data_IF_745710960111
#
_entry.id   IF_745710960111
#
_cell.length_a   1.000
_cell.length_b   1.000
_cell.length_c   1.000
_cell.angle_alpha   90.00
_cell.angle_beta   90.00
_cell.angle_gamma   90.00
#
_symmetry.space_group_name_H-M   'P 1'
#
loop_
_entity.id
_entity.type
_entity.pdbx_description
1 polymer ?
#
# COMPACT_ATOMS: atom_id res chain seq x y z
N UNK A 1 2.67 18.48 -5.32
CA UNK A 1 1.49 17.68 -4.75
C UNK A 1 1.12 17.12 -5.81
N UNK A 2 1.00 15.74 -5.63
CA UNK A 2 0.45 14.79 -7.05
C UNK A 2 -0.39 13.67 -6.29
N UNK A 3 -1.73 13.62 -7.02
CA UNK A 3 -2.54 12.24 -6.53
C UNK A 3 -2.99 11.93 -7.72
N UNK A 4 -3.30 10.26 -7.58
CA UNK A 4 -4.28 9.42 -8.20
C UNK A 4 -4.60 8.29 -7.74
N UNK A 5 -5.82 8.12 -8.57
CA UNK A 5 -6.93 7.00 -7.89
C UNK A 5 -6.99 5.70 -8.84
N UNK A 6 -6.57 4.66 -8.24
CA UNK A 6 -7.01 3.35 -9.10
C UNK A 6 -8.08 2.73 -8.72
N UNK A 7 -8.97 2.34 -9.47
CA UNK A 7 -9.80 1.04 -8.94
C UNK A 7 -9.39 -0.01 -9.87
N UNK A 8 -9.64 -1.18 -8.92
CA UNK A 8 -9.64 -2.95 -9.61
C UNK A 8 -11.05 -3.22 -8.87
N UNK A 9 -11.26 -5.03 -9.93
CA UNK A 9 -12.40 -5.47 -9.71
C UNK A 9 -11.63 -6.87 -9.38
N UNK A 10 -11.81 -7.24 -7.96
CA UNK A 10 -10.01 -8.46 -7.51
C UNK A 10 -11.20 -9.44 -7.62
N UNK A 11 -11.11 -10.88 -7.72
CA UNK A 11 -11.56 -12.30 -7.67
C UNK A 11 -11.70 -12.21 -5.57
N UNK A 12 -11.77 -11.78 -5.06
CA UNK A 12 -11.29 -12.30 -3.55
C UNK A 12 -11.99 -11.12 -2.24
N UNK A 13 -13.17 -11.86 -1.70
CA UNK A 13 -13.60 -11.53 -0.22
C UNK A 13 -13.04 -10.42 0.02
N UNK A 14 -13.43 -8.89 0.81
CA UNK A 14 -12.94 -7.80 1.07
C UNK A 14 -12.22 -8.23 2.39
N UNK A 15 -12.55 -8.96 3.04
CA UNK A 15 -12.19 -9.28 4.76
C UNK A 15 -10.54 -10.50 4.21
N UNK A 16 -10.93 -11.26 3.32
CA UNK A 16 -8.99 -11.81 2.34
C UNK A 16 -8.67 -10.45 2.21
N UNK A 17 -8.82 -10.19 1.08
CA UNK A 17 -7.82 -8.75 1.12
C UNK A 17 -7.37 -7.83 1.72
N UNK A 18 -8.31 -7.81 2.72
CA UNK A 18 -7.64 -6.61 3.86
C UNK A 18 -6.80 -7.16 4.64
N UNK A 19 -6.84 -8.14 5.43
CA UNK A 19 -6.14 -8.95 6.37
C UNK A 19 -4.65 -9.13 5.13
N UNK A 20 -5.28 -9.48 4.04
CA UNK A 20 -3.36 -9.78 3.39
C UNK A 20 -2.82 -7.87 3.28
N UNK A 21 -3.58 -7.34 2.73
CA UNK A 21 -2.90 -5.80 2.35
C UNK A 21 -2.54 -5.27 3.95
N UNK A 22 -3.44 -5.11 4.51
CA UNK A 22 -3.04 -4.62 6.32
C UNK A 22 -1.65 -5.00 7.30
N UNK A 23 -1.09 -6.37 6.80
CA UNK A 23 0.04 -6.92 7.59
C UNK A 23 1.08 -6.37 6.32
N UNK A 24 2.00 -5.97 8.02
CA UNK A 24 3.17 -5.01 6.54
C UNK A 24 4.05 -5.94 6.44
N UNK A 25 4.21 -7.62 7.04
CA UNK A 25 5.33 -7.88 6.73
C UNK A 25 4.99 -9.15 5.38
N UNK A 26 3.40 -8.74 4.92
CA UNK A 26 3.23 -9.37 3.22
C UNK A 26 3.82 -8.57 2.65
N UNK A 27 4.29 -7.16 3.06
CA UNK A 27 4.36 -5.68 2.11
C UNK A 27 5.53 -6.57 1.08
N UNK A 28 6.66 -7.05 0.93
CA UNK A 28 7.48 -7.79 0.05
C UNK A 28 7.01 -8.83 -1.13
N UNK A 29 5.73 -9.40 -0.51
CA UNK A 29 5.30 -10.21 -1.54
C UNK A 29 4.51 -9.70 -2.83
N UNK A 30 4.14 -8.22 -2.67
CA UNK A 30 3.56 -7.48 -3.33
C UNK A 30 3.62 -6.34 -3.71
N UNK A 31 4.47 -5.53 -3.41
CA UNK A 31 5.23 -4.12 -3.49
C UNK A 31 6.42 -4.57 -3.98
N UNK A 32 6.70 -4.39 -5.51
CA UNK A 32 8.00 -4.79 -6.04
C UNK A 32 9.02 -3.91 -5.80
N UNK A 33 8.99 -2.78 -5.42
CA UNK A 33 9.62 -1.75 -5.00
C UNK A 33 10.53 -2.20 -3.67
N UNK A 34 10.06 -3.03 -2.62
CA UNK A 34 10.69 -3.67 -1.68
C UNK A 34 11.34 -4.67 -1.87
N UNK A 35 12.44 -4.66 -0.61
CA UNK A 35 13.00 -6.25 -0.70
C UNK A 35 12.74 -6.25 0.39
N UNK A 36 12.32 -5.59 1.86
CA UNK A 36 11.91 -6.46 3.20
C UNK A 36 11.03 -4.91 4.00
N UNK A 37 11.04 -5.59 4.92
CA UNK A 37 10.39 -4.53 5.90
C UNK A 37 10.59 -4.61 7.22
N UNK A 38 11.57 -3.82 7.95
CA UNK A 38 11.88 -4.01 9.21
C UNK A 38 11.18 -3.11 10.09
N UNK A 39 12.09 -3.53 11.32
CA UNK A 39 10.98 -2.86 12.78
C UNK A 39 9.51 -2.52 13.31
N UNK A 40 9.08 -3.75 12.27
CA UNK A 40 7.35 -3.98 12.60
C UNK A 40 7.06 -4.19 14.33
N UNK A 41 6.37 -3.17 14.45
CA UNK A 41 5.75 -3.23 15.98
C UNK A 41 4.52 -4.40 16.09
N UNK A 42 5.03 -4.52 17.37
CA UNK A 42 4.11 -6.46 17.65
C UNK A 42 2.59 -5.92 17.84
N UNK A 43 2.82 -7.14 17.35
CA UNK A 43 0.75 -7.79 17.40
C UNK A 43 0.59 -7.37 16.05
N UNK A 44 -1.16 -8.02 15.97
CA UNK A 44 -1.93 -7.76 14.96
C UNK A 44 -1.87 -6.10 14.35
N UNK A 45 -2.11 -6.31 13.01
CA UNK A 45 -2.45 -4.87 12.73
C UNK A 45 -3.61 -3.83 13.33
N UNK A 46 -2.88 -2.68 13.50
CA UNK A 46 -3.88 -1.43 14.02
C UNK A 46 -3.56 -0.23 13.68
N UNK A 47 -4.17 0.92 14.02
CA UNK A 47 -4.03 2.20 13.91
C UNK A 47 -2.94 2.64 14.92
N UNK A 48 -1.83 3.01 14.11
CA UNK A 48 -0.66 3.78 14.83
C UNK A 48 0.64 2.81 14.65
N UNK A 49 -0.24 1.54 14.30
CA UNK A 49 1.37 0.17 13.69
C UNK A 49 2.81 1.22 12.99
N UNK A 50 3.83 0.93 13.68
CA UNK A 50 5.22 1.50 12.58
C UNK A 50 5.78 -0.19 12.07
N UNK A 51 6.29 0.94 11.34
CA UNK A 51 7.24 -0.19 10.73
C UNK A 51 8.30 0.99 9.07
N UNK A 52 9.47 0.06 9.14
CA UNK A 52 10.12 0.69 8.05
C UNK A 52 10.05 -0.44 6.53
N UNK A 53 10.03 0.63 5.73
CA UNK A 53 10.55 -0.61 4.06
C UNK A 53 11.62 -0.10 3.94
N UNK A 54 11.90 -1.10 3.23
CA UNK A 54 13.41 -1.27 3.05
C UNK A 54 13.35 -1.58 1.16
N UNK A 55 13.27 -0.27 0.34
CA UNK A 55 13.57 -0.22 -0.73
C UNK A 55 14.33 -0.90 -1.76
N UNK A 56 14.47 -1.63 -2.63
CA UNK A 56 15.71 -1.99 -3.29
C UNK A 56 16.89 -1.60 -4.09
N UNK A 57 16.39 -0.36 -4.12
CA UNK A 57 17.47 1.12 -4.01
C UNK A 57 18.03 1.66 -2.72
N UNK A 58 17.99 1.05 -1.74
CA UNK A 58 18.49 1.59 -0.46
C UNK A 58 17.87 2.60 0.10
N UNK A 59 16.53 3.05 -0.09
CA UNK A 59 15.38 4.66 0.69
C UNK A 59 14.88 3.15 1.57
N UNK A 60 15.06 3.81 3.12
CA UNK A 60 13.98 3.49 3.93
C UNK A 60 12.66 4.05 4.60
N UNK A 61 11.62 4.25 3.90
CA UNK A 61 10.09 5.29 4.30
C UNK A 61 10.16 4.74 5.68
N UNK A 62 10.05 5.57 7.07
CA UNK A 62 9.22 5.25 7.47
C UNK A 62 7.56 5.51 7.92
N UNK A 63 6.68 4.24 7.73
CA UNK A 63 5.82 3.50 7.58
C UNK A 63 4.90 3.70 8.78
N UNK A 64 3.44 4.11 8.58
CA UNK A 64 2.55 4.13 9.77
C UNK A 64 1.20 3.77 8.92
N UNK A 65 0.29 2.94 9.94
CA UNK A 65 -1.36 2.44 9.57
C UNK A 65 -1.92 3.91 10.25
N UNK A 66 -2.75 4.73 9.83
CA UNK A 66 -3.35 5.69 9.97
C UNK A 66 -4.72 5.32 10.42
N UNK A 67 -5.35 4.11 9.24
CA UNK A 67 -6.76 4.25 9.53
C UNK A 67 -7.03 2.70 9.78
N UNK A 68 -7.43 2.12 10.14
CA UNK A 68 -7.97 0.60 10.03
C UNK A 68 -9.69 0.46 10.20
N UNK A 69 -10.30 0.62 9.12
CA UNK A 69 -11.88 0.21 9.41
C UNK A 69 -11.86 -1.02 8.71
N UNK A 70 -11.98 -2.47 9.81
CA UNK A 70 -12.56 -3.73 9.47
C UNK A 70 -12.90 -3.74 7.93
N UNK A 71 -12.12 -3.94 7.09
CA UNK A 71 -12.77 -4.72 5.88
C UNK A 71 -13.31 -3.62 4.84
N UNK A 72 -13.40 -2.45 4.87
CA UNK A 72 -13.60 -0.91 4.51
C UNK A 72 -12.65 0.03 4.00
N UNK A 73 -11.98 0.04 4.61
CA UNK A 73 -10.65 1.29 4.71
C UNK A 73 -9.33 0.83 5.62
N UNK A 74 -8.17 1.20 4.37
CA UNK A 74 -7.34 0.85 5.12
C UNK A 74 -5.86 1.88 4.73
N UNK A 75 -5.62 2.88 5.82
CA UNK A 75 -4.78 3.90 5.00
C UNK A 75 -3.21 4.08 5.98
N UNK A 76 -2.04 4.22 5.01
CA UNK A 76 -0.85 4.25 5.36
C UNK A 76 -0.32 5.65 4.97
N UNK A 77 0.59 5.91 6.12
CA UNK A 77 1.45 6.92 5.38
C UNK A 77 2.81 6.62 5.66
N UNK A 78 3.75 7.39 4.80
CA UNK A 78 5.19 6.63 4.30
C UNK A 78 5.70 8.45 4.93
N UNK A 79 7.03 8.29 5.37
CA UNK A 79 8.07 9.61 5.16
C UNK A 79 9.05 9.46 4.79
N UNK A 80 10.38 9.71 3.98
CA UNK A 80 11.79 9.94 3.64
C UNK A 80 11.82 11.49 3.62
N UNK A 81 12.84 11.72 4.21
CA UNK A 81 13.23 13.16 3.86
C UNK A 81 12.68 14.31 3.96
N UNK A 82 12.41 14.67 2.89
CA UNK A 82 11.53 16.03 2.44
C UNK A 82 9.94 15.05 1.61
N UNK A 83 9.87 13.95 1.39
CA UNK A 83 8.82 13.57 0.84
C UNK A 83 8.39 12.55 2.04
N UNK A 84 6.51 13.39 1.45
CA UNK A 84 5.71 12.60 2.15
C UNK A 84 4.51 11.81 1.49
N UNK A 85 3.96 10.38 1.56
CA UNK A 85 3.38 9.73 0.90
C UNK A 85 1.39 9.07 1.88
N UNK A 86 0.78 9.34 1.14
CA UNK A 86 -0.48 8.64 2.01
C UNK A 86 -0.93 8.13 0.60
N UNK A 87 -1.44 6.44 1.26
CA UNK A 87 -2.30 5.73 0.35
C UNK A 87 -3.11 5.51 0.95
N UNK A 88 -4.61 5.43 0.67
CA UNK A 88 -5.81 5.21 1.44
C UNK A 88 -6.51 4.06 0.40
N UNK A 89 -6.74 2.43 0.73
CA UNK A 89 -7.32 1.84 -0.04
C UNK A 89 -8.72 1.56 0.93
N UNK A 90 -9.67 1.64 -0.04
CA UNK A 90 -11.23 1.18 0.07
C UNK A 90 -11.67 0.33 -0.47
N UNK A 91 -12.63 -0.67 0.23
CA UNK A 91 -13.00 -2.20 -0.30
C UNK A 91 -14.24 -1.80 -0.38
N UNK A 92 -15.12 -2.31 -1.63
CA UNK A 92 -16.38 -2.89 -1.57
C UNK A 92 -16.77 -3.80 -1.70
N UNK A 93 -17.91 -5.06 -1.43
CA UNK A 93 -17.94 -5.96 -1.50
C UNK A 93 -18.58 -6.45 -3.03
N UNK A 94 -18.44 -6.79 -4.09
CA UNK A 94 -19.18 -6.89 -5.50
C UNK A 94 -19.75 -8.28 -5.32
N UNK A 95 -20.40 -8.43 -6.48
CA UNK A 95 -20.98 -10.34 -6.86
C UNK A 95 -19.70 -11.01 -7.38
N UNK A 96 -18.62 -10.54 -7.76
CA UNK A 96 -17.16 -11.52 -7.80
C UNK A 96 -16.39 -11.47 -7.07
N UNK A 97 -16.16 -10.40 -6.10
CA UNK A 97 -15.38 -10.58 -5.40
C UNK A 97 -15.40 -8.93 -4.22
N UNK A 98 -14.53 -8.37 -5.10
CA UNK A 98 -14.20 -7.13 -4.61
C UNK A 98 -13.73 -6.32 -5.29
N UNK A 99 -14.08 -5.21 -4.88
CA UNK A 99 -13.64 -2.92 -5.63
C UNK A 99 -13.18 -2.86 -4.77
N UNK A 100 -11.23 -2.62 -5.37
CA UNK A 100 -10.39 -1.71 -4.33
C UNK A 100 -10.09 -0.79 -5.42
N UNK A 101 -10.46 0.41 -4.38
CA UNK A 101 -10.09 1.96 -4.84
C UNK A 101 -8.68 2.33 -4.45
N UNK A 102 -8.03 2.69 -4.72
CA UNK A 102 -6.46 3.50 -4.02
C UNK A 102 -6.33 4.50 -4.49
N UNK A 103 -6.46 5.73 -3.46
CA UNK A 103 -6.63 6.80 -3.44
C UNK A 103 -4.94 7.26 -2.75
N UNK A 104 -3.92 8.14 -3.65
CA UNK A 104 -2.64 8.16 -3.24
C UNK A 104 -2.05 9.49 -3.43
N UNK A 105 -1.44 10.20 -2.55
CA UNK A 105 -0.77 11.35 -2.57
C UNK A 105 0.71 11.74 -2.15
N UNK A 106 1.08 12.14 -2.93
CA UNK A 106 2.59 12.41 -2.70
C UNK A 106 3.16 14.08 -2.62
N UNK A 107 3.78 14.25 -1.21
CA UNK A 107 4.05 15.74 -1.40
C UNK A 107 5.38 15.75 -0.89
N UNK A 108 6.46 16.63 -2.20
CA UNK A 108 7.65 16.76 -1.74
C UNK A 108 7.98 18.55 -1.36
N UNK A 109 8.63 19.02 -0.36
CA UNK A 109 9.25 19.57 0.25
C UNK A 109 10.65 20.54 -0.06
N UNK A 110 10.55 21.59 -0.34
CA UNK A 110 11.89 22.26 -1.07
C UNK A 110 12.15 21.39 -2.44
N UNK A 111 13.68 21.12 -2.09
CA UNK A 111 14.07 20.47 -3.05
C UNK A 111 14.21 19.19 -3.66
N UNK A 112 12.41 18.74 -2.84
CA UNK A 112 12.03 17.83 -3.26
C UNK A 112 10.83 17.58 -3.75
N UNK A 113 10.58 18.86 -3.93
CA UNK A 113 9.15 18.88 -4.97
C UNK A 113 9.25 18.36 -6.09
N UNK A 114 9.81 18.44 -7.14
CA UNK A 114 10.65 17.73 -8.22
C UNK A 114 10.37 16.21 -8.43
N UNK A 115 11.15 15.68 -7.25
CA UNK A 115 11.06 14.30 -7.02
C UNK A 115 9.97 13.51 -6.66
N UNK A 116 9.38 14.47 -5.99
CA UNK A 116 7.84 13.98 -5.56
C UNK A 116 6.66 14.32 -6.77
N UNK A 117 7.01 15.19 -7.44
CA UNK A 117 6.15 15.42 -9.31
C UNK A 117 6.32 14.13 -9.79
N UNK A 118 7.73 14.34 -9.86
CA UNK A 118 8.02 13.01 -10.79
C UNK A 118 7.55 11.28 -10.34
N UNK A 119 8.10 10.61 -9.63
CA UNK A 119 7.22 9.73 -8.64
C UNK A 119 5.68 9.60 -8.87
N UNK A 120 5.18 10.53 -8.49
CA UNK A 120 4.08 10.87 -8.52
C UNK A 120 2.86 10.62 -9.96
N UNK A 121 3.96 10.63 -11.35
CA UNK A 121 3.52 10.56 -12.54
C UNK A 121 3.22 8.83 -12.65
N UNK A 122 4.57 8.40 -12.64
CA UNK A 122 4.14 7.03 -12.37
C UNK A 122 3.66 5.99 -11.31
N UNK A 123 3.53 6.57 -9.86
CA UNK A 123 2.56 5.67 -8.99
C UNK A 123 1.39 5.26 -9.05
N UNK A 124 0.28 5.77 -10.45
CA UNK A 124 -0.68 4.91 -10.75
C UNK A 124 -0.32 3.39 -10.85
N UNK A 125 0.36 3.24 -12.00
CA UNK A 125 0.74 2.21 -12.59
C UNK A 125 1.69 1.40 -12.10
N UNK A 126 2.29 1.89 -10.63
CA UNK A 126 3.30 0.70 -10.04
C UNK A 126 1.75 0.04 -8.80
N UNK A 127 0.97 0.65 -8.37
CA UNK A 127 -0.03 0.81 -7.25
C UNK A 127 -1.07 -0.24 -7.87
N UNK A 128 -1.18 -0.31 -9.17
CA UNK A 128 -2.16 -0.86 -9.91
C UNK A 128 -0.76 -2.39 -10.32
N UNK A 129 -0.06 -2.91 -10.71
CA UNK A 129 0.79 -3.94 -10.54
C UNK A 129 1.25 -4.40 -9.77
N UNK A 130 0.85 -3.72 -8.21
CA UNK A 130 1.50 -4.13 -7.06
C UNK A 130 0.37 -5.00 -6.53
N UNK A 131 -0.99 -3.85 -6.89
CA UNK A 131 -2.30 -4.41 -5.92
C UNK A 131 -3.02 -5.69 -7.00
N UNK A 132 -2.52 -5.90 -8.26
CA UNK A 132 -2.97 -7.16 -8.85
C UNK A 132 -1.95 -7.99 -8.81
N UNK A 133 -0.51 -7.84 -8.46
CA UNK A 133 0.17 -9.51 -8.15
C UNK A 133 -0.22 -9.49 -6.42
N UNK A 134 -0.70 -8.64 -5.35
CA UNK A 134 -1.57 -9.15 -4.30
C UNK A 134 -2.22 -10.26 -4.47
N UNK A 135 -3.30 -9.60 -5.41
CA UNK A 135 -4.31 -10.80 -5.98
C UNK A 135 -3.91 -11.80 -6.61
N UNK A 136 -2.72 -12.15 -7.58
CA UNK A 136 -2.12 -13.38 -7.95
C UNK A 136 -1.56 -14.28 -6.63
N UNK A 137 -0.96 -13.91 -5.97
CA UNK A 137 -0.46 -14.41 -4.31
C UNK A 137 -1.73 -14.32 -3.62
N UNK A 138 -2.65 -13.86 -3.79
CA UNK A 138 -4.18 -14.58 -2.89
C UNK A 138 -4.54 -15.65 -3.50
N UNK A 139 -4.45 -15.58 -5.02
CA UNK A 139 -5.26 -16.62 -5.98
C UNK A 139 -4.26 -18.06 -5.74
N UNK A 140 -2.42 -17.84 -5.43
CA UNK A 140 -2.07 -19.16 -5.69
C UNK A 140 -2.26 -19.39 -4.26
N UNK A 141 -2.41 -19.20 -2.89
CA UNK A 141 -1.91 -19.88 -1.58
C UNK A 141 -4.18 -20.02 -1.68
N UNK A 142 -4.84 -20.21 -2.60
CA UNK A 142 -6.45 -20.41 -2.59
C UNK A 142 -6.16 -21.99 -3.16
N UNK A 143 -4.88 -22.01 -3.93
CA UNK A 143 -4.89 -23.19 -5.22
C UNK A 143 -3.40 -23.97 -4.38
N UNK A 144 -3.28 -23.75 -3.56
CA UNK A 144 -1.75 -24.41 -2.95
C UNK A 144 -2.34 -25.06 -2.07
#
# INVERSE_FOLDING_TARGET
>A
MSEFTVILDLPHEPVTLFRFLAEPRNRPLWQSSLRTVTDVDAGEPHPGMHWRDVTRVGVRPQMQLTELVPYRVLAETGTWSGISGLLTLRFVKTAQGCRLTAEGRLVGRGVFKVAAAVSGRFAPETIRKDLLRASEVLSARANG
#
